data_IF_499276278297
#
_entry.id   IF_499276278297
#
_cell.length_a   1.000
_cell.length_b   1.000
_cell.length_c   1.000
_cell.angle_alpha   90.00
_cell.angle_beta   90.00
_cell.angle_gamma   90.00
#
_symmetry.space_group_name_H-M   'P 1'
#
loop_
_entity.id
_entity.type
_entity.pdbx_description
1 polymer ?
#
# COMPACT_ATOMS: atom_id res chain seq x y z
N UNK A 1 9.73 -15.84 4.04
CA UNK A 1 8.67 -14.76 4.09
C UNK A 1 9.07 -14.01 4.90
N UNK A 2 8.47 -12.76 4.97
CA UNK A 2 8.63 -11.13 5.81
C UNK A 2 7.33 -10.93 5.96
N UNK A 3 7.14 -10.14 6.94
CA UNK A 3 6.18 -9.51 7.78
C UNK A 3 6.42 -8.55 8.58
N UNK A 4 5.94 -7.46 8.34
CA UNK A 4 6.12 -5.98 8.75
C UNK A 4 4.89 -5.31 9.35
N UNK A 5 5.31 -4.95 10.37
CA UNK A 5 3.57 -3.69 10.91
C UNK A 5 2.86 -4.40 11.34
N UNK A 6 1.18 -4.26 11.17
CA UNK A 6 0.09 -3.87 11.89
C UNK A 6 -0.07 -3.25 12.90
N UNK A 7 -1.25 -3.96 13.38
CA UNK A 7 -2.41 -3.62 14.48
C UNK A 7 -2.88 -5.07 15.36
N UNK A 8 -2.64 -4.46 16.35
CA UNK A 8 -2.89 -5.05 17.51
C UNK A 8 -4.18 -4.74 18.67
N UNK A 9 -5.28 -5.38 18.42
CA UNK A 9 -6.90 -4.95 18.84
C UNK A 9 -6.77 -4.68 20.09
N UNK A 10 -5.87 -5.23 21.39
CA UNK A 10 -5.72 -5.24 22.70
C UNK A 10 -4.12 -5.60 22.70
N UNK A 11 -3.59 -4.31 23.28
CA UNK A 11 -4.39 -2.76 23.53
C UNK A 11 -4.25 -1.99 22.74
N UNK A 12 -5.05 -2.03 21.46
CA UNK A 12 -4.74 -0.95 20.59
C UNK A 12 -3.45 0.18 20.11
N UNK A 13 -2.51 -1.15 19.81
CA UNK A 13 -1.02 -0.69 19.25
C UNK A 13 -0.64 -0.84 17.65
N UNK A 14 -0.16 -0.14 17.10
CA UNK A 14 0.60 -0.04 15.99
C UNK A 14 1.61 -0.96 16.33
N UNK A 15 2.40 -1.68 15.18
CA UNK A 15 3.23 -2.37 15.01
C UNK A 15 4.32 -2.06 13.88
N UNK A 16 5.35 -2.15 14.68
CA UNK A 16 6.43 -2.01 13.40
C UNK A 16 7.40 -3.19 13.61
N UNK A 17 7.10 -3.98 14.20
CA UNK A 17 8.05 -5.18 14.10
C UNK A 17 8.42 -5.77 13.03
N UNK A 18 9.53 -6.69 12.27
CA UNK A 18 9.69 -7.29 11.01
C UNK A 18 9.86 -8.45 11.73
N UNK A 19 9.00 -9.85 11.36
CA UNK A 19 9.08 -11.06 11.44
C UNK A 19 9.86 -11.37 9.88
N UNK A 20 10.15 -12.76 10.21
CA UNK A 20 10.80 -13.66 9.06
C UNK A 20 10.56 -15.24 9.56
N UNK A 21 9.73 -15.62 8.47
CA UNK A 21 9.49 -17.55 8.38
C UNK A 21 10.45 -17.96 7.47
N UNK A 22 11.65 -18.71 7.94
CA UNK A 22 12.59 -19.42 7.06
C UNK A 22 11.60 -20.10 6.22
N UNK A 23 11.20 -20.43 4.93
CA UNK A 23 11.02 -21.56 4.31
C UNK A 23 11.56 -23.06 4.84
N UNK A 24 12.74 -23.25 4.38
CA UNK A 24 13.75 -24.57 4.92
C UNK A 24 13.06 -24.97 6.26
N UNK A 25 13.45 -24.31 7.29
CA UNK A 25 13.15 -24.53 8.74
C UNK A 25 12.04 -24.48 9.32
N UNK A 26 11.32 -24.04 8.30
CA UNK A 26 9.71 -23.40 9.43
C UNK A 26 9.58 -22.93 10.35
N UNK A 27 10.82 -21.77 10.88
CA UNK A 27 10.80 -21.57 12.24
C UNK A 27 10.75 -19.65 11.58
N UNK A 28 9.83 -19.17 12.48
CA UNK A 28 9.85 -17.65 12.76
C UNK A 28 10.80 -17.26 13.46
N UNK A 29 11.08 -15.88 13.18
CA UNK A 29 12.39 -14.92 13.81
C UNK A 29 11.92 -13.62 14.05
N UNK A 30 12.04 -12.49 14.67
CA UNK A 30 12.53 -11.62 14.77
C UNK A 30 13.88 -11.12 14.04
N UNK A 31 13.70 -10.38 12.69
CA UNK A 31 14.75 -9.44 12.44
C UNK A 31 15.23 -8.22 12.69
N UNK A 32 16.28 -8.57 13.20
CA UNK A 32 16.95 -7.05 13.89
C UNK A 32 17.58 -6.20 12.54
N UNK A 33 16.97 -5.40 12.41
CA UNK A 33 17.06 -4.21 11.27
C UNK A 33 17.98 -3.08 11.51
N UNK A 34 18.72 -2.58 10.65
CA UNK A 34 19.39 -1.46 10.61
C UNK A 34 19.00 -0.23 9.60
N UNK A 35 19.35 1.16 9.97
CA UNK A 35 18.85 1.94 9.48
C UNK A 35 17.03 2.79 9.80
N UNK A 36 16.78 3.47 8.96
CA UNK A 36 15.51 4.09 9.47
C UNK A 36 14.34 3.37 8.89
N UNK A 37 13.52 2.48 9.81
CA UNK A 37 12.31 1.60 9.57
C UNK A 37 11.30 2.49 9.22
N UNK A 38 10.27 2.33 8.76
CA UNK A 38 8.46 2.82 8.51
C UNK A 38 8.44 3.32 9.76
N UNK A 39 7.81 4.27 9.83
CA UNK A 39 7.12 4.38 11.56
C UNK A 39 5.90 3.31 11.65
N UNK A 40 5.50 2.89 13.14
CA UNK A 40 4.42 2.21 13.27
C UNK A 40 3.02 2.66 12.28
N UNK A 41 2.53 1.24 12.04
CA UNK A 41 1.21 1.30 10.80
C UNK A 41 0.77 0.02 10.44
N UNK A 42 -0.78 -0.01 10.54
CA UNK A 42 -1.46 -1.02 9.37
C UNK A 42 -2.22 -0.64 8.22
N UNK A 43 -2.32 -1.66 7.50
CA UNK A 43 -3.51 -1.30 6.55
C UNK A 43 -1.96 -0.35 4.89
N UNK A 44 -1.04 -0.81 5.14
CA UNK A 44 0.15 -0.76 4.15
C UNK A 44 0.05 -2.07 3.15
N UNK A 45 0.69 -1.67 2.26
CA UNK A 45 1.37 -2.58 1.11
C UNK A 45 2.57 -3.15 1.52
N UNK A 46 3.23 -4.06 1.33
CA UNK A 46 4.53 -4.84 1.20
C UNK A 46 4.88 -5.79 -0.02
N UNK A 47 5.55 -5.09 -1.04
CA UNK A 47 5.61 -5.58 -2.16
C UNK A 47 7.36 -5.99 -2.42
N UNK A 48 7.58 -7.11 -2.77
CA UNK A 48 8.60 -7.67 -3.19
C UNK A 48 9.59 -7.01 -4.63
N UNK A 49 10.49 -6.79 -4.42
CA UNK A 49 11.61 -6.96 -6.25
C UNK A 49 12.98 -6.96 -5.88
N UNK A 50 12.88 -7.93 -6.21
CA UNK A 50 14.04 -8.77 -6.56
C UNK A 50 14.32 -9.21 -4.53
N UNK A 51 15.39 -8.88 -4.23
CA UNK A 51 16.01 -8.80 -2.73
C UNK A 51 15.56 -7.64 -1.76
N UNK A 52 14.53 -6.66 -1.97
CA UNK A 52 14.11 -5.95 -1.65
C UNK A 52 12.20 -5.78 -1.44
N UNK A 53 11.84 -5.57 0.02
CA UNK A 53 10.55 -5.43 -0.02
C UNK A 53 10.32 -3.83 0.66
N UNK A 54 9.70 -3.43 -0.57
CA UNK A 54 9.17 -2.26 -0.73
C UNK A 54 7.55 -1.83 -0.07
N UNK A 55 7.43 -0.70 1.00
CA UNK A 55 6.52 -0.75 1.97
C UNK A 55 5.88 1.06 2.00
N UNK A 56 4.46 1.08 1.06
CA UNK A 56 3.75 2.40 0.50
C UNK A 56 2.79 2.12 1.48
N UNK A 57 2.73 3.70 1.97
CA UNK A 57 0.87 3.96 2.81
C UNK A 57 0.88 3.21 3.66
N UNK A 58 -0.23 2.93 4.56
CA UNK A 58 -0.81 2.75 5.40
C UNK A 58 -1.06 3.73 5.93
N UNK A 59 -1.66 3.56 7.30
CA UNK A 59 -2.20 4.35 8.84
C UNK A 59 -1.33 4.19 10.33
N UNK A 60 -0.44 4.96 10.75
CA UNK A 60 -0.22 4.77 12.31
C UNK A 60 -1.13 5.93 13.16
N UNK A 61 -0.11 6.34 13.88
CA UNK A 61 -0.58 7.62 15.18
C UNK A 61 0.38 8.49 15.09
N UNK A 62 -0.05 9.75 15.30
CA UNK A 62 1.12 11.42 15.18
C UNK A 62 2.00 10.62 17.66
N UNK A 63 0.94 9.51 17.66
CA UNK A 63 1.68 9.35 19.38
C UNK A 63 1.80 7.99 19.83
N UNK A 64 1.60 7.13 18.30
CA UNK A 64 2.15 5.66 17.95
C UNK A 64 3.39 5.51 19.36
N UNK A 65 3.08 4.14 19.80
CA UNK A 65 2.30 3.14 19.23
C UNK A 65 0.65 2.87 19.03
N UNK A 66 0.38 3.72 20.82
CA UNK A 66 -0.67 3.83 20.85
C UNK A 66 -2.07 4.60 19.78
N UNK A 67 -2.56 3.39 19.38
CA UNK A 67 -3.80 4.48 18.45
C UNK A 67 -4.77 5.37 19.29
N UNK A 68 -4.55 6.58 18.54
CA UNK A 68 -5.29 7.53 19.21
C UNK A 68 -6.39 7.98 18.15
N UNK A 69 -7.32 9.52 18.12
CA UNK A 69 -8.04 10.05 16.84
C UNK A 69 -7.41 10.57 15.63
N UNK A 70 -5.93 11.20 16.15
CA UNK A 70 -4.80 11.59 15.45
C UNK A 70 -4.11 10.68 14.77
N UNK A 71 -5.38 10.39 13.50
CA UNK A 71 -4.82 9.21 12.57
C UNK A 71 -3.62 9.83 11.56
N UNK A 72 -2.36 9.26 11.53
CA UNK A 72 -1.07 9.42 10.59
C UNK A 72 -1.13 8.81 9.23
N UNK A 73 -1.13 9.43 8.62
CA UNK A 73 -0.77 8.83 7.17
C UNK A 73 0.63 9.12 6.27
N UNK A 74 1.10 8.01 5.69
CA UNK A 74 2.11 8.35 5.15
C UNK A 74 2.00 8.25 3.47
N UNK A 75 2.96 8.89 2.75
CA UNK A 75 2.94 8.93 1.49
C UNK A 75 4.73 9.14 1.18
N UNK A 76 5.96 8.51 1.68
CA UNK A 76 6.84 7.75 1.75
C UNK A 76 7.24 6.23 1.24
N UNK A 77 7.62 6.37 0.72
CA UNK A 77 8.09 4.56 0.05
C UNK A 77 9.21 4.70 1.35
N UNK A 78 9.35 3.27 1.05
CA UNK A 78 10.45 2.77 2.23
C UNK A 78 10.84 1.17 1.66
N UNK A 79 12.09 1.04 1.62
CA UNK A 79 12.22 -0.29 1.28
C UNK A 79 13.58 -0.67 2.41
N UNK A 80 13.82 -2.78 2.45
CA UNK A 80 13.86 -3.33 3.53
C UNK A 80 15.02 -3.96 2.12
N UNK A 81 16.48 -3.96 2.30
CA UNK A 81 17.08 -4.20 1.39
C UNK A 81 17.48 -5.57 2.52
N UNK A 82 17.09 -6.54 2.02
CA UNK A 82 16.78 -8.26 2.83
C UNK A 82 18.13 -8.55 2.84
N UNK A 83 19.20 -8.76 2.13
CA UNK A 83 20.54 -8.84 2.15
C UNK A 83 21.37 -7.90 3.49
N UNK A 84 20.93 -7.28 3.28
CA UNK A 84 21.63 -5.92 3.88
C UNK A 84 20.92 -6.10 5.71
N UNK A 85 20.01 -5.99 5.66
CA UNK A 85 18.66 -5.94 6.67
C UNK A 85 18.82 -4.65 6.83
N UNK A 86 18.67 -4.24 6.02
CA UNK A 86 19.03 -2.12 6.36
C UNK A 86 17.93 -1.66 5.24
N UNK A 87 17.15 -1.05 6.41
CA UNK A 87 15.87 0.09 5.60
C UNK A 87 16.53 1.21 5.00
N UNK A 88 16.05 1.61 4.02
CA UNK A 88 16.33 3.00 3.05
C UNK A 88 15.16 3.91 3.17
N UNK A 89 15.07 4.91 2.91
CA UNK A 89 14.36 6.12 2.55
C UNK A 89 14.73 6.56 1.47
N UNK A 90 14.37 6.01 -0.03
CA UNK A 90 14.86 6.87 -0.89
C UNK A 90 14.76 7.81 -1.44
N UNK A 91 15.24 8.78 -1.97
CA UNK A 91 15.24 10.44 -2.35
C UNK A 91 14.37 10.24 -3.17
N UNK A 92 13.67 10.94 -3.46
CA UNK A 92 11.91 10.35 -4.75
C UNK A 92 12.18 11.59 -5.61
N UNK A 93 11.93 11.32 -6.79
CA UNK A 93 11.66 12.30 -7.63
C UNK A 93 10.54 12.24 -8.65
N UNK A 94 9.92 12.92 -9.17
CA UNK A 94 8.21 12.87 -9.31
C UNK A 94 7.16 13.28 -9.02
N UNK A 95 6.13 12.69 -8.75
CA UNK A 95 4.72 13.34 -8.21
C UNK A 95 4.63 11.95 -7.43
N UNK A 96 4.64 11.99 -5.88
CA UNK A 96 4.13 10.64 -5.48
C UNK A 96 2.60 11.42 -5.26
N UNK A 97 2.05 9.13 -5.20
CA UNK A 97 1.16 9.75 -4.99
C UNK A 97 0.23 10.18 -3.39
N UNK A 98 -0.67 10.40 -3.16
CA UNK A 98 -1.17 11.94 -2.04
C UNK A 98 -1.56 9.79 -0.99
N UNK A 99 -1.06 9.89 0.57
CA UNK A 99 -0.68 9.33 1.47
C UNK A 99 -2.24 8.19 1.26
N UNK A 100 -2.27 7.02 2.05
CA UNK A 100 -3.49 6.23 1.47
C UNK A 100 -3.25 4.88 2.22
N UNK A 101 -4.82 4.19 2.90
CA UNK A 101 -4.28 2.89 3.00
C UNK A 101 -5.26 2.18 2.85
N UNK A 102 -5.13 0.74 3.26
CA UNK A 102 -6.08 0.05 2.38
C UNK A 102 -6.05 -0.02 0.58
N UNK A 103 -5.14 0.35 0.36
CA UNK A 103 -4.83 0.11 -1.63
C UNK A 103 -4.48 -1.22 -2.00
N UNK A 104 -4.16 -1.31 -2.89
CA UNK A 104 -3.86 -2.58 -3.71
C UNK A 104 -2.46 -2.31 -4.22
N UNK A 105 -1.22 -2.69 -4.14
CA UNK A 105 -0.23 -3.03 -4.90
C UNK A 105 0.29 -4.32 -5.84
N UNK A 106 1.00 -4.13 -6.87
CA UNK A 106 1.17 -4.80 -7.58
C UNK A 106 2.34 -4.45 -7.65
N UNK A 107 3.38 -5.50 -8.82
CA UNK A 107 4.43 -5.59 -9.32
C UNK A 107 4.55 -5.92 -11.02
N UNK A 108 4.97 -5.19 -11.81
CA UNK A 108 4.51 -5.41 -13.52
C UNK A 108 5.69 -5.22 -14.25
N UNK A 109 6.52 -5.59 -14.39
CA UNK A 109 7.66 -5.33 -15.68
C UNK A 109 9.04 -4.36 -14.64
N UNK A 110 9.26 -5.18 -13.53
CA UNK A 110 9.74 -4.52 -12.35
C UNK A 110 9.50 -3.16 -12.09
N UNK A 111 8.57 -2.57 -12.14
CA UNK A 111 7.81 -1.61 -11.33
C UNK A 111 6.97 -1.83 -10.58
N UNK A 112 6.65 -0.84 -9.88
CA UNK A 112 5.70 -1.03 -8.53
C UNK A 112 4.74 -0.02 -8.74
N UNK A 113 3.24 -0.59 -8.99
CA UNK A 113 2.26 0.31 -8.86
C UNK A 113 0.76 0.34 -7.96
N UNK A 114 0.36 1.35 -7.46
CA UNK A 114 -0.70 1.52 -6.14
C UNK A 114 -1.48 1.89 -7.15
N UNK A 115 -2.69 0.75 -6.77
CA UNK A 115 -4.26 1.67 -7.03
C UNK A 115 -5.31 1.79 -6.21
N UNK A 116 -5.81 2.49 -5.76
CA UNK A 116 -7.02 2.92 -4.79
C UNK A 116 -6.66 3.76 -3.79
N UNK A 117 -7.36 3.11 -2.39
CA UNK A 117 -7.46 3.35 -1.34
C UNK A 117 -8.12 4.76 -0.74
N UNK A 118 -7.27 4.27 0.68
CA UNK A 118 -8.66 5.61 1.36
C UNK A 118 -7.69 6.66 2.38
N UNK A 119 -8.16 7.39 2.26
CA UNK A 119 -7.36 8.44 3.31
C UNK A 119 -8.43 8.99 4.11
N UNK A 120 -9.10 8.63 5.64
CA UNK A 120 -9.47 9.40 6.45
C UNK A 120 -9.71 10.84 7.03
N UNK A 121 -9.05 11.77 6.54
CA UNK A 121 -8.42 12.87 7.28
C UNK A 121 -8.03 13.65 5.95
N UNK A 122 -8.56 13.08 4.93
CA UNK A 122 -9.32 14.08 3.76
C UNK A 122 -10.76 13.38 2.90
N UNK A 123 -11.54 12.95 4.14
CA UNK A 123 -12.78 11.61 3.41
C UNK A 123 -12.50 11.35 2.23
N UNK A 124 -11.39 10.49 1.51
CA UNK A 124 -11.67 10.42 -0.08
C UNK A 124 -10.56 9.22 -0.36
N UNK A 125 -12.40 8.70 -1.43
CA UNK A 125 -11.90 7.14 -1.85
C UNK A 125 -11.01 7.69 -2.54
N UNK A 126 -9.95 6.61 -3.49
CA UNK A 126 -8.77 6.82 -4.60
C UNK A 126 -9.40 5.69 -5.50
N UNK A 127 -9.53 6.42 -6.91
CA UNK A 127 -9.04 5.36 -8.14
C UNK A 127 -8.26 5.55 -9.17
N UNK A 128 -7.13 6.37 -8.47
CA UNK A 128 -5.89 6.42 -9.51
C UNK A 128 -4.89 5.87 -9.39
N UNK A 129 -3.78 5.61 -10.68
CA UNK A 129 -3.05 4.46 -10.02
C UNK A 129 -1.70 5.15 -10.43
N UNK A 130 -0.87 4.61 -10.30
CA UNK A 130 0.54 5.54 -9.66
C UNK A 130 1.65 4.37 -10.20
N UNK A 131 2.08 4.69 -10.79
CA UNK A 131 3.77 3.27 -10.91
C UNK A 131 5.02 4.50 -9.91
N UNK A 132 6.03 3.44 -9.42
CA UNK A 132 7.34 3.97 -9.15
C UNK A 132 8.40 2.87 -9.68
N UNK A 133 9.02 3.42 -9.97
CA UNK A 133 10.47 3.00 -10.94
C UNK A 133 11.33 3.02 -9.40
N UNK A 134 12.10 1.69 -9.60
CA UNK A 134 13.05 1.62 -8.40
C UNK A 134 14.76 1.69 -8.46
N UNK A 135 14.57 1.59 -10.35
CA UNK A 135 15.95 1.97 -10.75
C UNK A 135 16.05 3.92 -10.44
N UNK A 136 15.22 4.92 -11.07
CA UNK A 136 15.34 5.82 -10.87
C UNK A 136 14.92 6.64 -9.92
N UNK A 137 14.00 5.85 -8.82
CA UNK A 137 13.55 6.09 -7.78
C UNK A 137 12.26 7.66 -8.21
N UNK A 138 11.89 7.29 -9.17
CA UNK A 138 10.32 8.37 -9.49
C UNK A 138 9.14 7.50 -9.28
N UNK A 139 8.17 8.42 -9.07
CA UNK A 139 6.67 8.38 -9.06
C UNK A 139 6.58 8.99 -10.59
N UNK A 140 5.23 8.48 -10.93
CA UNK A 140 4.01 8.67 -11.72
C UNK A 140 3.30 8.10 -11.51
N UNK A 141 1.98 9.59 -11.91
CA UNK A 141 0.74 9.08 -12.25
C UNK A 141 0.62 8.62 -13.25
N UNK A 142 0.04 7.36 -13.56
CA UNK A 142 -0.88 6.53 -14.78
C UNK A 142 -2.18 7.18 -15.20
N UNK A 143 -2.28 7.81 -16.73
CA UNK A 143 -3.55 8.46 -16.78
C UNK A 143 -3.86 6.74 -17.97
N UNK A 144 -4.91 6.22 -17.61
CA UNK A 144 -5.19 4.79 -18.41
C UNK A 144 -6.32 5.72 -19.65
N UNK A 145 -7.15 4.90 -20.43
CA UNK A 145 -7.54 5.32 -21.24
C UNK A 145 -8.80 4.99 -21.00
N UNK A 146 -10.17 5.17 -21.28
CA UNK A 146 -11.33 4.44 -21.30
C UNK A 146 -12.27 4.65 -19.70
N UNK A 147 -12.82 4.04 -19.63
CA UNK A 147 -13.88 4.08 -18.52
C UNK A 147 -13.09 3.57 -17.12
N UNK A 148 -12.84 4.28 -16.17
CA UNK A 148 -12.04 3.37 -15.13
C UNK A 148 -13.20 3.05 -14.16
N UNK A 149 -12.52 2.10 -13.18
CA UNK A 149 -13.26 1.40 -11.90
C UNK A 149 -13.35 2.66 -11.27
N UNK A 150 -15.17 2.53 -10.30
CA UNK A 150 -15.02 3.68 -8.84
C UNK A 150 -13.92 3.60 -8.11
N UNK A 151 -13.75 4.84 -7.59
CA UNK A 151 -12.76 4.83 -6.34
C UNK A 151 -13.56 3.93 -5.36
N UNK A 152 -12.21 3.05 -4.40
CA UNK A 152 -12.09 1.91 -4.04
C UNK A 152 -11.06 2.19 -2.71
N UNK A 153 -11.53 0.95 -2.09
CA UNK A 153 -10.59 0.49 -0.81
C UNK A 153 -10.72 -0.73 -0.48
N UNK A 154 -9.41 -1.89 0.15
CA UNK A 154 -9.82 -2.76 0.50
C UNK A 154 -10.17 -4.22 -0.66
N UNK A 155 -9.74 -3.83 -2.00
CA UNK A 155 -9.62 -4.55 -3.04
C UNK A 155 -8.08 -5.70 -2.97
N UNK A 156 -9.22 -7.23 -3.62
CA UNK A 156 -7.96 -8.06 -3.76
C UNK A 156 -7.34 -7.51 -5.13
N UNK A 157 -5.96 -8.03 -4.89
CA UNK A 157 -5.44 -7.29 -6.02
C UNK A 157 -4.18 -8.91 -6.74
N UNK A 158 -4.71 -9.07 -8.03
CA UNK A 158 -3.14 -10.69 -8.80
C UNK A 158 -2.94 -10.10 -9.77
N UNK A 159 -1.56 -10.12 -10.19
CA UNK A 159 -0.92 -10.09 -11.70
C UNK A 159 -0.51 -11.77 -12.08
N UNK A 160 -1.22 -11.46 -13.64
CA UNK A 160 -1.10 -13.12 -14.17
C UNK A 160 -0.64 -12.65 -15.43
N UNK A 161 0.50 -12.83 -15.85
CA UNK A 161 1.19 -12.53 -16.71
C UNK A 161 1.47 -11.21 -17.40
N UNK A 162 0.47 -11.18 -18.43
CA UNK A 162 0.34 -9.37 -18.71
C UNK A 162 -0.83 -9.03 -18.06
N UNK A 163 -1.83 -9.47 -17.20
CA UNK A 163 -2.80 -8.93 -16.74
C UNK A 163 -2.99 -8.67 -14.90
N UNK A 164 -3.65 -7.88 -15.01
CA UNK A 164 -3.93 -7.45 -13.32
C UNK A 164 -5.34 -7.67 -12.90
N UNK A 165 -6.05 -8.17 -11.97
CA UNK A 165 -7.01 -9.13 -11.38
C UNK A 165 -7.39 -7.80 -10.40
N UNK A 166 -8.27 -7.04 -10.62
CA UNK A 166 -8.66 -6.30 -9.14
C UNK A 166 -10.01 -6.74 -8.94
N UNK A 167 -10.85 -7.31 -7.56
CA UNK A 167 -11.83 -7.99 -7.45
C UNK A 167 -12.66 -7.22 -5.84
N UNK A 168 -13.60 -6.54 -5.77
CA UNK A 168 -14.39 -6.07 -4.74
C UNK A 168 -14.21 -4.74 -4.37
N UNK A 169 -13.90 -4.90 -2.82
CA UNK A 169 -13.62 -3.32 -2.48
C UNK A 169 -14.61 -2.92 -1.27
N UNK A 170 -14.46 -1.30 -0.98
CA UNK A 170 -15.43 -0.84 -0.78
C UNK A 170 -15.55 0.71 -1.41
N UNK A 171 -16.47 0.78 -2.49
CA UNK A 171 -16.44 2.11 -2.43
C UNK A 171 -17.54 3.39 -1.81
N UNK A 172 -17.03 4.79 -2.42
CA UNK A 172 -18.27 5.30 -1.60
C UNK A 172 -19.72 5.39 -2.61
N UNK A 173 -20.93 5.31 -1.74
CA UNK A 173 -22.34 5.52 -2.38
C UNK A 173 -21.78 6.78 -3.63
N UNK A 174 -21.91 6.32 -4.92
CA UNK A 174 -22.08 7.18 -5.42
C UNK A 174 -23.45 7.77 -6.31
N UNK A 175 -23.82 8.74 -6.29
CA UNK A 175 -25.26 8.67 -6.52
C UNK A 175 -25.67 7.88 -7.72
N UNK A 176 -26.36 7.09 -8.06
CA UNK A 176 -26.82 6.09 -9.54
C UNK A 176 -26.65 7.04 -10.34
N UNK A 177 -25.82 6.87 -11.83
CA UNK A 177 -26.53 7.49 -12.92
C UNK A 177 -28.16 7.27 -13.00
N UNK A 178 -29.28 8.32 -12.66
CA UNK A 178 -30.23 8.13 -12.81
C UNK A 178 -30.41 7.60 -14.32
N UNK A 179 -30.38 6.08 -14.50
CA UNK A 179 -30.96 5.73 -15.89
C UNK A 179 -32.11 5.99 -16.13
N UNK A 180 -32.02 6.87 -17.41
CA UNK A 180 -33.64 7.42 -18.11
C UNK A 180 -34.43 6.07 -18.14
N UNK A 181 -35.84 6.70 -17.65
CA UNK A 181 -36.67 5.29 -17.60
C UNK A 181 -37.16 4.83 -18.93
N UNK A 182 -36.39 5.01 -20.15
CA UNK A 182 -36.76 5.02 -21.60
C UNK A 182 -35.68 3.54 -22.03
N UNK A 183 -35.03 2.76 -21.57
CA UNK A 183 -34.95 1.87 -21.93
C UNK A 183 -35.32 0.43 -21.01
N UNK A 184 -36.62 0.58 -20.59
CA UNK A 184 -37.40 -1.10 -20.38
C UNK A 184 -38.87 -1.23 -21.16
N UNK A 185 -38.15 -1.60 -22.62
CA UNK A 185 -38.64 -2.82 -23.32
C UNK A 185 -38.74 -4.41 -22.68
#
# INVERSE_FOLDING_TARGET
MYIFGGFQEHPSLFASDLYMLNFHSMVWSIVKTKGHPPSYRDFHTATAIDNKMYIFGGRGDWHAPRQTEKDKYCSNIYYLDTSSRKWIRPKIHGTKPIARRSHSAFVYNGFLYIFGGFNKNKDLHFHDINRYDPVSSTWMKILPKGTPPCARRRQICQVVNDRVFISGGTSPLFPRPSIPARLRE
#
